data_IF_182911562427
#
_entry.id   IF_182911562427
#
_cell.length_a   1.000
_cell.length_b   1.000
_cell.length_c   1.000
_cell.angle_alpha   90.00
_cell.angle_beta   90.00
_cell.angle_gamma   90.00
#
_symmetry.space_group_name_H-M   'P 1'
#
loop_
_entity.id
_entity.type
_entity.pdbx_description
1 polymer ?
#
# COMPACT_ATOMS: atom_id res chain seq x y z
N UNK A 1 30.87 -3.05 -15.92
CA UNK A 1 29.79 -2.80 -15.34
C UNK A 1 28.90 -3.96 -14.88
N UNK A 2 29.11 -5.06 -15.42
CA UNK A 2 28.69 -6.29 -14.49
C UNK A 2 29.24 -6.36 -13.39
N UNK A 3 30.70 -5.88 -13.05
CA UNK A 3 31.32 -6.03 -11.60
C UNK A 3 30.77 -5.19 -10.43
N UNK A 4 30.46 -3.77 -10.96
CA UNK A 4 29.76 -2.77 -10.03
C UNK A 4 28.28 -3.14 -9.71
N UNK A 5 27.36 -4.19 -10.96
CA UNK A 5 26.12 -4.51 -10.13
C UNK A 5 26.22 -5.22 -9.16
N UNK A 6 27.70 -6.49 -9.42
CA UNK A 6 27.80 -7.43 -8.41
C UNK A 6 28.20 -6.58 -6.73
N UNK A 7 29.38 -6.00 -7.04
CA UNK A 7 30.04 -5.38 -6.06
C UNK A 7 28.45 -4.59 -5.03
N UNK A 8 27.63 -3.80 -5.79
CA UNK A 8 26.51 -3.05 -5.20
C UNK A 8 25.40 -3.88 -4.16
N UNK A 9 25.26 -5.49 -5.18
CA UNK A 9 24.32 -6.29 -4.60
C UNK A 9 25.06 -6.76 -3.47
N UNK A 10 26.73 -7.19 -3.68
CA UNK A 10 26.88 -7.42 -2.19
C UNK A 10 27.07 -6.38 -1.49
N UNK A 11 27.19 -5.86 -1.36
CA UNK A 11 27.31 -4.32 -0.22
C UNK A 11 26.19 -4.30 -0.01
N UNK A 12 24.92 -3.97 -0.69
CA UNK A 12 22.99 -3.80 -0.19
C UNK A 12 23.10 -5.36 0.62
N UNK A 13 23.71 -6.43 0.19
CA UNK A 13 23.05 -7.41 1.36
C UNK A 13 23.81 -7.82 2.52
N UNK A 14 25.20 -7.42 2.39
CA UNK A 14 25.93 -7.23 3.43
C UNK A 14 26.03 -5.80 4.75
N UNK A 15 25.47 -5.22 4.04
CA UNK A 15 25.28 -3.84 5.10
C UNK A 15 23.92 -3.35 5.47
N UNK A 16 23.35 -4.34 4.92
CA UNK A 16 21.67 -3.76 5.05
C UNK A 16 21.25 -5.29 5.92
N UNK A 17 20.52 -4.81 7.14
CA UNK A 17 20.21 -5.76 8.45
C UNK A 17 18.52 -6.01 7.71
N UNK A 18 18.41 -6.93 6.63
CA UNK A 18 17.20 -7.73 5.92
C UNK A 18 16.34 -8.15 7.25
N UNK A 19 15.41 -7.49 7.48
CA UNK A 19 14.22 -8.17 8.66
C UNK A 19 13.75 -9.47 8.05
N UNK A 20 14.10 -10.58 9.09
CA UNK A 20 13.66 -11.85 8.89
C UNK A 20 12.04 -11.92 8.32
N UNK A 21 12.41 -12.69 7.40
CA UNK A 21 10.46 -13.32 6.62
C UNK A 21 9.51 -13.33 7.97
N UNK A 22 10.02 -13.69 9.16
CA UNK A 22 8.76 -13.98 10.04
C UNK A 22 8.04 -12.27 10.18
N UNK A 23 8.87 -10.98 10.54
CA UNK A 23 8.87 -9.70 10.67
C UNK A 23 8.43 -9.47 9.78
N UNK A 24 8.86 -9.35 8.49
CA UNK A 24 8.24 -8.52 7.28
C UNK A 24 6.78 -8.86 6.92
N UNK A 25 6.56 -10.52 6.90
CA UNK A 25 5.34 -10.95 6.89
C UNK A 25 3.83 -10.46 8.26
N UNK A 26 4.88 -10.00 9.38
CA UNK A 26 4.06 -9.16 10.55
C UNK A 26 3.57 -7.89 9.65
N UNK A 27 4.89 -7.32 9.33
CA UNK A 27 4.76 -5.88 8.55
C UNK A 27 3.44 -5.75 7.65
N UNK A 28 3.69 -6.59 6.67
CA UNK A 28 2.93 -7.15 5.77
C UNK A 28 1.34 -7.22 6.11
N UNK A 29 1.31 -7.56 7.38
CA UNK A 29 -0.14 -8.20 7.67
C UNK A 29 -1.26 -7.12 8.23
N UNK A 30 -0.31 -6.02 8.84
CA UNK A 30 -0.62 -4.60 9.42
C UNK A 30 -0.98 -4.33 8.61
N UNK A 31 -0.04 -3.88 7.36
CA UNK A 31 -0.56 -2.48 6.34
C UNK A 31 -1.30 -3.61 5.69
N UNK A 32 -1.39 -4.61 5.40
CA UNK A 32 -3.24 -4.93 4.23
C UNK A 32 -4.27 -5.07 5.14
N UNK A 33 -4.42 -5.06 7.11
CA UNK A 33 -5.51 -4.69 7.85
C UNK A 33 -5.97 -3.32 7.39
N UNK A 34 -4.83 -2.59 7.34
CA UNK A 34 -5.03 -0.98 7.04
C UNK A 34 -5.49 -0.41 5.93
N UNK A 35 -5.10 -1.21 4.85
CA UNK A 35 -5.46 -0.93 3.40
C UNK A 35 -6.78 -1.18 3.22
N UNK A 36 -7.57 -2.66 3.81
CA UNK A 36 -8.66 -2.99 3.67
C UNK A 36 -9.68 -2.55 4.17
N UNK A 37 -9.37 -1.66 5.46
CA UNK A 37 -10.31 -0.63 6.31
C UNK A 37 -10.50 0.43 5.71
N UNK A 38 -9.28 1.24 5.16
CA UNK A 38 -9.23 2.50 4.04
C UNK A 38 -10.19 2.27 3.05
N UNK A 39 -9.80 1.09 2.10
CA UNK A 39 -10.36 0.65 0.87
C UNK A 39 -12.33 0.52 1.12
N UNK A 40 -12.14 -0.01 2.26
CA UNK A 40 -13.79 0.24 2.63
C UNK A 40 -14.30 1.86 3.23
N UNK A 41 -14.07 2.45 3.68
CA UNK A 41 -14.16 4.23 3.51
C UNK A 41 -13.91 4.51 2.48
N UNK A 42 -13.09 4.55 1.71
CA UNK A 42 -13.51 5.10 0.11
C UNK A 42 -14.69 4.50 -0.71
N UNK A 43 -14.76 3.47 -0.30
CA UNK A 43 -15.87 2.54 -1.22
C UNK A 43 -17.26 3.75 -0.47
N UNK A 44 -17.16 3.78 0.72
CA UNK A 44 -18.44 4.04 1.37
C UNK A 44 -18.84 5.80 1.45
N UNK A 45 -17.40 6.65 0.98
CA UNK A 45 -17.74 7.97 0.54
C UNK A 45 -18.01 7.95 -0.74
N UNK A 46 -17.21 7.07 -1.76
CA UNK A 46 -17.56 7.21 -3.09
C UNK A 46 -19.74 7.01 -3.41
N UNK A 47 -20.27 6.07 -2.61
CA UNK A 47 -21.93 6.24 -2.37
C UNK A 47 -22.09 7.42 -1.86
N UNK A 48 -21.74 7.76 -0.95
CA UNK A 48 -22.87 9.24 -0.15
C UNK A 48 -22.70 10.00 -1.30
N UNK A 49 -21.00 10.62 -2.60
CA UNK A 49 -20.89 11.59 -3.09
C UNK A 49 -21.99 11.22 -4.18
N UNK A 50 -21.95 9.95 -4.93
CA UNK A 50 -22.56 9.49 -5.71
C UNK A 50 -23.65 9.86 -5.77
N UNK A 51 -24.36 9.44 -4.62
CA UNK A 51 -26.01 9.27 -4.28
C UNK A 51 -26.64 10.81 -4.43
N UNK A 52 -25.76 11.80 -3.57
CA UNK A 52 -25.63 13.75 -3.75
C UNK A 52 -25.76 13.97 -4.52
N UNK A 53 -24.74 14.03 -5.10
CA UNK A 53 -24.17 14.32 -7.09
C UNK A 53 -25.83 14.09 -7.49
N UNK A 54 -26.30 12.91 -7.71
CA UNK A 54 -27.33 12.62 -8.38
C UNK A 54 -28.83 13.18 -7.92
N UNK A 55 -28.45 13.35 -6.62
CA UNK A 55 -30.26 14.02 -6.38
C UNK A 55 -29.87 15.55 -6.30
N UNK A 56 -28.82 16.36 -6.30
CA UNK A 56 -28.53 17.61 -7.58
C UNK A 56 -29.17 18.02 -8.63
N UNK A 57 -28.38 17.09 -9.47
CA UNK A 57 -28.61 16.84 -10.93
C UNK A 57 -30.34 16.60 -11.03
N UNK A 58 -30.99 15.94 -10.11
CA UNK A 58 -32.71 15.61 -10.34
C UNK A 58 -33.39 17.00 -9.71
N UNK A 59 -33.17 18.06 -9.05
CA UNK A 59 -33.39 19.15 -9.01
C UNK A 59 -33.11 20.28 -9.74
N UNK A 60 -32.05 20.35 -10.59
CA UNK A 60 -31.70 20.72 -11.58
C UNK A 60 -32.16 20.24 -13.05
#
# INVERSE_FOLDING_TARGET
MINYIKESYTELTQNVTWTSFAEAQRLLWVVTIFSVIFSLFIAGVDFIFESFIAQIFKIF
#
